data_IF_324669720574
#
_entry.id   IF_324669720574
#
_cell.length_a   1.000
_cell.length_b   1.000
_cell.length_c   1.000
_cell.angle_alpha   90.00
_cell.angle_beta   90.00
_cell.angle_gamma   90.00
#
_symmetry.space_group_name_H-M   'P 1'
#
loop_
_entity.id
_entity.type
_entity.pdbx_description
1 polymer ?
#
# COMPACT_ATOMS: atom_id res chain seq x y z
N UNK A 1 20.92 4.86 5.40
CA UNK A 1 20.35 3.63 5.47
C UNK A 1 19.12 4.31 6.02
N UNK A 2 18.77 5.34 6.99
CA UNK A 2 17.59 6.01 7.38
C UNK A 2 16.72 6.79 6.26
N UNK A 3 17.73 7.54 5.45
CA UNK A 3 17.13 8.18 4.31
C UNK A 3 15.87 7.41 3.77
N UNK A 4 16.93 6.62 2.72
CA UNK A 4 16.41 5.49 1.91
C UNK A 4 15.25 4.09 2.43
N UNK A 5 15.33 4.34 3.92
CA UNK A 5 13.67 3.72 4.46
C UNK A 5 12.63 5.03 4.67
N UNK A 6 13.46 6.52 5.06
CA UNK A 6 12.32 7.26 4.75
C UNK A 6 11.87 7.73 3.81
N UNK A 7 12.33 7.50 2.45
CA UNK A 7 12.15 7.60 1.05
C UNK A 7 11.21 6.62 0.89
N UNK A 8 11.49 5.28 0.95
CA UNK A 8 10.91 4.46 0.90
C UNK A 8 9.42 3.86 1.69
N UNK A 9 9.42 4.95 3.02
CA UNK A 9 8.33 4.86 3.94
C UNK A 9 7.40 5.64 2.81
N UNK A 10 7.75 6.93 2.23
CA UNK A 10 6.68 8.01 1.76
C UNK A 10 6.52 7.12 0.23
N UNK A 11 6.98 6.51 -0.10
CA UNK A 11 6.77 6.19 -1.35
C UNK A 11 5.91 4.89 -1.32
N UNK A 12 5.53 3.89 -0.12
CA UNK A 12 4.87 2.89 0.24
C UNK A 12 3.36 4.21 0.87
N UNK A 13 3.33 5.04 1.18
CA UNK A 13 2.09 5.71 1.51
C UNK A 13 1.73 6.24 0.28
N UNK A 14 2.30 7.04 -0.54
CA UNK A 14 1.76 7.30 -1.61
C UNK A 14 0.91 6.39 -2.47
N UNK A 15 1.37 5.17 -2.52
CA UNK A 15 1.19 3.97 -2.87
C UNK A 15 -0.22 3.36 -2.54
N UNK A 16 -0.22 3.66 -1.49
CA UNK A 16 -1.80 3.32 -0.52
C UNK A 16 -2.75 4.57 -0.26
N UNK A 17 -2.15 5.33 -0.67
CA UNK A 17 -3.23 6.49 -1.14
C UNK A 17 -3.90 6.46 -2.23
N UNK A 18 -2.98 6.12 -3.21
CA UNK A 18 -3.45 5.68 -4.79
C UNK A 18 -4.33 4.79 -4.55
N UNK A 19 -4.20 3.61 -4.36
CA UNK A 19 -4.61 2.45 -4.27
C UNK A 19 -6.02 2.85 -3.58
N UNK A 20 -6.88 3.51 -2.95
CA UNK A 20 -7.78 4.24 -2.24
C UNK A 20 -8.93 5.10 -2.66
N UNK A 21 -7.61 5.94 -3.88
CA UNK A 21 -8.85 6.51 -5.16
C UNK A 21 -8.76 5.56 -6.12
N UNK A 22 -8.07 5.30 -6.53
CA UNK A 22 -8.35 4.13 -7.78
C UNK A 22 -9.34 3.83 -8.74
N UNK A 23 -10.61 4.41 -9.82
CA UNK A 23 -11.50 4.10 -10.05
C UNK A 23 -11.48 2.34 -10.37
N UNK A 24 -10.77 1.85 -11.08
CA UNK A 24 -10.46 0.78 -11.34
C UNK A 24 -10.17 -0.36 -11.06
N UNK A 25 -10.77 -1.16 -10.58
CA UNK A 25 -9.62 -2.77 -9.35
C UNK A 25 -8.80 -2.87 -9.74
N UNK A 26 -8.07 -3.20 -11.08
CA UNK A 26 -6.92 -3.65 -10.95
C UNK A 26 -5.59 -2.71 -11.04
N UNK A 27 -5.66 -1.13 -11.40
CA UNK A 27 -4.79 -0.37 -11.03
C UNK A 27 -5.12 -0.24 -9.31
N UNK A 28 -6.24 -0.11 -8.75
CA UNK A 28 -6.06 -0.35 -7.61
C UNK A 28 -5.56 -1.04 -6.68
N UNK A 29 -5.90 -2.86 -7.45
CA UNK A 29 -4.78 -3.71 -6.64
C UNK A 29 -3.40 -3.63 -7.22
N UNK A 30 -3.06 -3.14 -8.20
CA UNK A 30 -1.62 -2.80 -8.20
C UNK A 30 -1.16 -1.99 -7.79
N UNK A 31 -1.30 -0.85 -7.49
CA UNK A 31 -0.96 0.79 -6.34
C UNK A 31 -0.95 -0.47 -4.73
N UNK A 32 -1.79 -1.08 -4.24
CA UNK A 32 -1.91 -1.50 -2.94
C UNK A 32 -1.26 -2.88 -2.84
N UNK A 33 -0.44 -3.75 -3.64
CA UNK A 33 0.26 -4.61 -3.60
C UNK A 33 1.87 -3.81 -3.92
N UNK A 34 1.93 -2.61 -4.15
CA UNK A 34 3.23 -2.84 -4.40
C UNK A 34 3.76 -1.32 -3.02
N UNK A 35 2.68 -1.31 -2.67
CA UNK A 35 2.57 -0.42 -1.43
C UNK A 35 3.00 -1.64 -0.19
N UNK A 36 2.46 -2.83 -0.01
CA UNK A 36 2.49 -3.71 0.87
C UNK A 36 3.98 -4.82 0.53
N UNK A 37 4.22 -4.82 -0.53
CA UNK A 37 6.04 -5.16 -1.10
C UNK A 37 6.86 -3.96 -0.21
N UNK A 38 6.63 -2.64 -0.32
CA UNK A 38 7.65 -1.47 0.22
C UNK A 38 7.28 -1.69 1.76
N UNK A 39 6.19 -1.65 2.41
CA UNK A 39 6.24 -1.83 3.95
C UNK A 39 6.50 -3.26 4.40
N UNK A 40 6.49 -4.19 3.96
CA UNK A 40 7.23 -5.92 4.42
C UNK A 40 8.78 -5.21 3.88
N UNK A 41 9.24 -4.60 2.98
CA UNK A 41 10.80 -4.68 3.03
C UNK A 41 11.39 -4.13 4.34
N UNK A 42 10.26 -2.59 4.71
CA UNK A 42 10.97 -2.11 5.43
C UNK A 42 10.13 -2.55 7.23
N UNK A 43 9.72 -3.43 7.08
CA UNK A 43 8.56 -4.16 8.56
C UNK A 43 7.74 -3.50 9.14
N UNK A 44 7.31 -2.64 8.31
CA UNK A 44 6.10 -1.30 8.93
C UNK A 44 4.68 -2.23 8.74
N UNK A 45 4.47 -2.87 10.11
CA UNK A 45 3.56 -4.09 9.92
C UNK A 45 2.06 -3.14 10.24
N UNK A 46 1.99 -2.18 11.34
CA UNK A 46 1.11 -1.13 10.85
C UNK A 46 0.69 -0.75 9.78
N UNK A 47 1.33 -0.52 8.65
CA UNK A 47 0.90 -0.03 7.76
C UNK A 47 0.36 -1.30 6.87
N UNK A 48 1.13 -2.34 6.74
CA UNK A 48 0.97 -3.55 6.20
C UNK A 48 -0.56 -4.03 6.63
N UNK A 49 -0.79 -3.75 8.02
CA UNK A 49 -2.07 -4.25 8.02
C UNK A 49 -3.34 -3.16 7.30
N UNK A 50 -3.13 -1.88 7.52
CA UNK A 50 -3.72 -0.98 6.79
C UNK A 50 -4.16 -1.34 5.16
N UNK A 51 -2.87 -1.82 4.37
CA UNK A 51 -3.08 -1.48 3.16
C UNK A 51 -3.80 -3.35 2.88
N UNK A 52 -3.46 -4.45 3.63
CA UNK A 52 -4.86 -5.71 3.44
C UNK A 52 -5.95 -5.46 3.62
N UNK A 53 -5.95 -4.56 4.51
CA UNK A 53 -7.68 -4.14 5.16
C UNK A 53 -8.06 -3.49 3.76
N UNK A 54 -7.44 -2.79 2.95
CA UNK A 54 -7.94 -2.15 2.18
C UNK A 54 -8.09 -2.68 0.40
N UNK A 55 -7.04 -3.88 0.23
CA UNK A 55 -7.26 -5.02 -0.65
C UNK A 55 -8.32 -6.05 -0.26
N UNK A 56 -8.85 -6.59 0.90
CA UNK A 56 -9.77 -6.94 1.52
C UNK A 56 -11.03 -6.28 0.83
N UNK A 57 -11.13 -4.78 1.21
CA UNK A 57 -12.77 -4.00 1.09
C UNK A 57 -12.25 -3.82 -0.28
N UNK A 58 -11.24 -4.02 -1.27
CA UNK A 58 -11.19 -4.26 -2.74
C UNK A 58 -11.94 -4.97 -3.38
N UNK A 59 -11.65 -6.22 -2.76
CA UNK A 59 -12.05 -7.95 -3.57
C UNK A 59 -13.25 -7.80 -2.64
N UNK A 60 -13.95 -7.44 -1.71
CA UNK A 60 -15.29 -7.71 -1.27
C UNK A 60 -16.38 -7.00 -2.12
N UNK A 61 -16.00 -6.33 -3.00
CA UNK A 61 -17.23 -5.14 -3.35
C UNK A 61 -17.77 -4.16 -2.52
N UNK A 62 -17.47 -3.35 -1.54
CA UNK A 62 -17.75 -2.65 -0.96
C UNK A 62 -17.83 -1.04 -1.45
#
# INVERSE_FOLDING_TARGET
IAEANDLRMQIGELLSKLGGVAPDRQRRMEYLQRALAVFRELGARTRMREVQSQVHSAIMGR
#
